data_IF_850369775683
#
_entry.id   IF_850369775683
#
_cell.length_a   1.000
_cell.length_b   1.000
_cell.length_c   1.000
_cell.angle_alpha   90.00
_cell.angle_beta   90.00
_cell.angle_gamma   90.00
#
_symmetry.space_group_name_H-M   'P 1'
#
loop_
_entity.id
_entity.type
_entity.pdbx_description
1 polymer ?
#
# COMPACT_ATOMS: atom_id res chain seq x y z
N UNK A 1 0.42 11.74 21.97
CA UNK A 1 0.78 10.81 20.94
C UNK A 1 1.79 11.40 19.74
N UNK A 2 3.03 11.15 20.49
CA UNK A 2 3.99 11.65 19.37
C UNK A 2 4.23 10.62 18.12
N UNK A 3 3.58 10.97 16.63
CA UNK A 3 3.80 11.25 15.41
C UNK A 3 5.20 10.90 15.04
N UNK A 4 5.47 9.75 15.29
CA UNK A 4 6.87 9.35 14.65
C UNK A 4 7.24 9.64 13.18
N UNK A 5 8.14 10.70 12.92
CA UNK A 5 8.37 11.13 11.99
C UNK A 5 9.26 10.23 10.82
N UNK A 6 8.53 9.95 9.93
CA UNK A 6 8.52 8.47 8.69
C UNK A 6 10.33 9.08 9.19
N UNK A 7 11.16 8.04 8.81
CA UNK A 7 12.98 8.16 8.52
C UNK A 7 12.79 8.58 6.87
N UNK A 8 13.60 9.50 6.77
CA UNK A 8 13.90 9.79 5.55
C UNK A 8 14.93 8.70 4.87
N UNK A 9 14.95 8.41 3.78
CA UNK A 9 16.06 7.71 3.10
C UNK A 9 15.87 5.97 3.30
N UNK A 10 14.95 5.26 3.66
CA UNK A 10 14.60 4.16 3.57
C UNK A 10 13.37 3.84 2.61
N UNK A 11 13.34 2.39 1.96
CA UNK A 11 12.53 2.07 1.20
C UNK A 11 11.44 2.20 1.89
N UNK A 12 10.27 2.65 1.64
CA UNK A 12 9.02 3.15 2.35
C UNK A 12 8.62 2.13 3.41
N UNK A 13 8.10 2.06 4.30
CA UNK A 13 7.74 0.64 4.96
C UNK A 13 6.25 0.37 4.64
N UNK A 14 6.29 -0.77 3.91
CA UNK A 14 4.78 -1.13 3.06
C UNK A 14 3.73 -0.85 4.20
N UNK A 15 2.82 -0.39 3.53
CA UNK A 15 1.96 0.17 4.43
C UNK A 15 0.48 -0.89 4.97
N UNK A 16 0.44 -1.58 5.84
CA UNK A 16 -1.06 -2.57 5.98
C UNK A 16 -2.03 -1.58 6.13
N UNK A 17 -2.99 -2.03 5.18
CA UNK A 17 -4.38 -1.68 5.21
C UNK A 17 -5.22 -2.30 5.89
N UNK A 18 -6.38 -1.30 5.98
CA UNK A 18 -7.24 -2.02 7.41
C UNK A 18 -8.87 -2.57 6.76
N UNK A 19 -9.82 -2.66 7.42
CA UNK A 19 -10.84 -3.15 7.04
C UNK A 19 -11.34 -4.13 5.17
N UNK A 20 -9.98 -4.74 4.76
CA UNK A 20 -9.91 -5.85 3.45
C UNK A 20 -10.44 -7.36 4.29
N UNK A 21 -11.62 -7.42 3.17
CA UNK A 21 -11.86 -8.80 3.29
C UNK A 21 -9.94 -9.27 2.84
N UNK A 22 -9.64 -10.61 3.83
CA UNK A 22 -8.50 -11.53 3.66
C UNK A 22 -8.69 -12.19 2.36
N UNK A 23 -9.66 -12.73 2.08
CA UNK A 23 -10.15 -13.84 0.44
C UNK A 23 -10.13 -12.84 -0.49
N UNK A 24 -10.29 -11.63 -0.59
CA UNK A 24 -10.38 -11.02 -1.39
C UNK A 24 -8.95 -11.08 -2.41
N UNK A 25 -9.33 -10.22 -3.55
CA UNK A 25 -8.13 -9.98 -4.67
C UNK A 25 -8.05 -8.75 -4.90
N UNK A 26 -7.28 -7.56 -4.79
CA UNK A 26 -7.69 -6.61 -5.44
C UNK A 26 -6.49 -5.91 -6.42
N UNK A 27 -7.05 -5.38 -7.27
CA UNK A 27 -5.86 -4.82 -8.42
C UNK A 27 -6.02 -3.22 -8.24
N UNK A 28 -4.08 -3.30 -8.50
CA UNK A 28 -3.78 -2.12 -8.92
C UNK A 28 -4.59 -1.42 -10.28
N UNK A 29 -5.07 -0.38 -10.63
CA UNK A 29 -5.70 0.32 -11.57
C UNK A 29 -4.68 0.86 -12.03
N UNK A 30 -3.59 1.38 -11.35
CA UNK A 30 -2.48 2.14 -12.42
C UNK A 30 -1.85 0.63 -12.96
N UNK A 31 -1.33 -0.19 -12.35
CA UNK A 31 -0.28 -1.42 -12.78
C UNK A 31 -0.59 -2.38 -13.12
N UNK A 32 -2.28 -2.72 -13.07
CA UNK A 32 -2.77 -4.00 -13.32
C UNK A 32 -2.39 -4.94 -12.34
N UNK A 33 -1.55 -4.80 -11.13
CA UNK A 33 -0.68 -5.68 -10.06
C UNK A 33 -2.49 -6.26 -9.25
N UNK A 34 -2.27 -8.07 -8.85
CA UNK A 34 -3.04 -7.86 -7.90
C UNK A 34 -2.67 -8.52 -6.65
N UNK A 35 -3.14 -8.19 -5.92
CA UNK A 35 -2.64 -8.13 -4.38
C UNK A 35 -3.55 -8.71 -3.26
N UNK A 36 -3.37 -10.14 -2.96
CA UNK A 36 -4.20 -10.50 -2.00
C UNK A 36 -4.58 -10.06 -0.75
N UNK A 37 -5.85 -9.94 -0.20
CA UNK A 37 -6.61 -9.21 0.65
C UNK A 37 -5.34 -9.27 2.43
N UNK A 38 -5.07 -10.78 2.42
CA UNK A 38 -4.46 -11.14 3.38
C UNK A 38 -2.87 -10.61 3.33
N UNK A 39 -2.49 -10.64 2.41
CA UNK A 39 -1.21 -9.75 2.28
C UNK A 39 -1.07 -8.38 2.58
N UNK A 40 -1.93 -7.74 1.83
CA UNK A 40 -2.10 -6.33 2.31
C UNK A 40 -2.50 -5.88 3.48
N UNK A 41 -3.40 -6.82 4.53
CA UNK A 41 -3.38 -6.27 6.06
C UNK A 41 -2.28 -7.03 6.60
N UNK A 42 -1.17 -7.79 6.86
CA UNK A 42 -0.01 -8.02 7.09
C UNK A 42 1.24 -7.38 7.14
N UNK A 43 1.21 -7.88 5.16
CA UNK A 43 2.46 -7.24 4.38
C UNK A 43 2.04 -5.49 4.34
N UNK A 44 1.25 -4.87 4.20
CA UNK A 44 0.55 -3.65 3.63
C UNK A 44 1.37 -3.94 2.05
N UNK A 45 1.00 -2.43 1.83
CA UNK A 45 1.42 -2.11 -0.10
C UNK A 45 2.62 -1.87 0.11
N UNK A 46 2.99 -1.73 -0.96
CA UNK A 46 4.67 -1.40 -1.42
C UNK A 46 4.52 -0.02 -1.82
N UNK A 47 4.78 1.18 -1.40
CA UNK A 47 4.52 2.16 -1.84
C UNK A 47 5.85 3.15 -2.22
N UNK A 48 6.33 2.92 -3.74
CA UNK A 48 7.80 3.32 -4.21
C UNK A 48 7.49 4.81 -4.10
N UNK A 49 8.06 5.72 -3.15
CA UNK A 49 7.84 7.16 -3.30
C UNK A 49 9.31 7.47 -3.51
N UNK A 50 9.19 8.29 -4.51
CA UNK A 50 11.06 9.27 -5.13
C UNK A 50 10.96 9.92 -4.24
N UNK A 51 12.55 9.75 -3.73
CA UNK A 51 13.28 10.19 -2.59
C UNK A 51 13.48 11.87 -2.62
N UNK A 52 12.11 12.42 -3.44
CA UNK A 52 12.08 13.99 -3.48
C UNK A 52 11.32 14.52 -2.03
N UNK A 53 11.78 15.45 -2.08
CA UNK A 53 11.16 16.06 -0.50
C UNK A 53 9.93 17.03 -1.08
N UNK A 54 8.63 15.63 -0.02
CA UNK A 54 7.29 16.46 -0.26
C UNK A 54 6.11 15.43 -1.41
N UNK A 55 6.95 14.03 -1.63
CA UNK A 55 6.67 13.04 -3.23
C UNK A 55 4.88 12.44 -2.17
N UNK A 56 3.95 12.61 -2.91
CA UNK A 56 2.69 11.57 -2.70
C UNK A 56 2.41 10.73 -3.54
N UNK A 57 1.91 9.41 -3.39
CA UNK A 57 1.52 8.65 -4.10
C UNK A 57 -0.16 8.26 -3.84
N UNK A 58 -1.01 8.41 -5.03
CA UNK A 58 -2.20 7.83 -5.00
C UNK A 58 -2.06 6.27 -5.48
N UNK A 59 -2.84 5.32 -4.73
CA UNK A 59 -2.66 4.07 -5.24
C UNK A 59 -4.43 3.66 -5.01
N UNK A 60 -4.64 2.93 -6.22
CA UNK A 60 -6.25 3.16 -6.68
C UNK A 60 -6.29 1.60 -6.83
N UNK A 61 -6.82 0.76 -5.62
CA UNK A 61 -7.09 -0.80 -5.64
C UNK A 61 -8.54 -1.01 -5.89
N UNK A 62 -9.38 -1.81 -6.41
CA UNK A 62 -10.27 -2.38 -6.52
C UNK A 62 -10.69 -3.62 -6.76
N UNK A 63 -11.73 -4.31 -5.92
CA UNK A 63 -11.51 -5.56 -5.21
C UNK A 63 -12.12 -6.45 -6.86
N UNK A 64 -11.28 -7.42 -7.21
CA UNK A 64 -11.80 -8.32 -8.34
C UNK A 64 -12.75 -8.92 -8.21
N UNK A 65 -13.36 -9.15 -9.24
CA UNK A 65 -15.19 -9.88 -8.79
C UNK A 65 -14.38 -11.42 -9.40
N UNK A 66 -14.58 -11.98 -8.53
CA UNK A 66 -14.27 -13.79 -8.74
C UNK A 66 -15.91 -14.36 -9.19
#
# INVERSE_FOLDING_TARGET
MLRRARRFGHHDPALPLKALDPSARCRDTATGAVHHGAVLLTHGLPADLAADDYTSLLVHLVREQG
#
